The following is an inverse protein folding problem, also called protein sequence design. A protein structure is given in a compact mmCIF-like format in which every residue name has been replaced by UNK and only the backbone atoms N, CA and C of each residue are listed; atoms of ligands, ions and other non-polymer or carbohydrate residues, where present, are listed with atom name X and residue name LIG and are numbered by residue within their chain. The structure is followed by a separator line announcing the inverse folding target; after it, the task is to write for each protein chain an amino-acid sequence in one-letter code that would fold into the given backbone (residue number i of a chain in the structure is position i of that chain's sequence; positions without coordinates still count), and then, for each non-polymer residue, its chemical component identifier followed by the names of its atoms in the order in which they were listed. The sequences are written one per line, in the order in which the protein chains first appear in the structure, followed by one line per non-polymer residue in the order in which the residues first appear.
data_IF_925179508074
#
_entry.id   IF_925179508074
#
_cell.length_a   1.000
_cell.length_b   1.000
_cell.length_c   1.000
_cell.angle_alpha   90.00
_cell.angle_beta   90.00
_cell.angle_gamma   90.00
#
_symmetry.space_group_name_H-M   'P 1'
#
loop_
_entity.id
_entity.type
_entity.pdbx_description
1 polymer ?
#
# COMPACT_ATOMS: atom_id res chain seq x y z
N UNK A 1 -3.49 -20.23 -21.92
CA UNK A 1 -3.16 -20.40 -20.27
C UNK A 1 -1.54 -20.07 -20.30
N UNK A 2 -1.32 -19.06 -19.85
CA UNK A 2 -0.08 -18.64 -19.14
C UNK A 2 0.10 -18.95 -17.62
N UNK A 3 1.65 -19.19 -17.57
CA UNK A 3 2.09 -20.26 -16.42
C UNK A 3 3.04 -19.30 -16.32
N UNK A 4 2.75 -18.45 -14.56
CA UNK A 4 4.00 -17.55 -14.28
C UNK A 4 5.08 -18.54 -13.16
N UNK A 5 6.28 -18.24 -13.09
CA UNK A 5 7.43 -18.62 -12.34
C UNK A 5 7.50 -17.81 -11.36
N UNK A 6 7.62 -17.77 -10.03
CA UNK A 6 7.98 -17.13 -9.00
C UNK A 6 8.78 -18.26 -7.98
N UNK A 7 10.34 -18.10 -8.00
CA UNK A 7 10.68 -18.26 -7.69
C UNK A 7 10.91 -20.65 -7.75
N UNK A 8 10.72 -21.14 -7.03
CA UNK A 8 10.51 -22.16 -7.44
C UNK A 8 8.74 -23.20 -7.68
N UNK A 9 7.83 -21.89 -7.23
CA UNK A 9 6.66 -22.37 -7.64
C UNK A 9 6.39 -21.99 -8.94
N UNK A 10 5.22 -22.80 -10.44
CA UNK A 10 4.98 -22.55 -11.86
C UNK A 10 3.29 -21.97 -11.01
N UNK A 11 2.86 -21.33 -11.08
CA UNK A 11 1.43 -20.80 -10.25
C UNK A 11 0.77 -20.47 -12.15
N UNK A 12 -0.39 -20.65 -11.88
CA UNK A 12 -1.83 -20.11 -12.63
C UNK A 12 -1.74 -18.79 -12.46
N UNK A 13 -2.35 -17.97 -13.63
CA UNK A 13 -2.36 -16.51 -13.60
C UNK A 13 -3.28 -15.87 -12.32
N UNK A 14 -4.30 -16.68 -12.29
CA UNK A 14 -5.01 -16.64 -10.88
C UNK A 14 -4.11 -16.80 -9.81
N UNK A 15 -3.59 -17.60 -9.66
CA UNK A 15 -2.98 -17.75 -7.99
C UNK A 15 -1.66 -16.96 -8.30
N UNK A 16 -1.09 -16.24 -9.81
CA UNK A 16 -0.48 -15.15 -9.46
C UNK A 16 -1.02 -13.70 -8.67
N UNK A 17 -1.74 -13.49 -9.60
CA UNK A 17 -3.11 -12.12 -9.57
C UNK A 17 -3.49 -12.23 -8.11
N UNK A 18 -4.06 -13.57 -7.39
CA UNK A 18 -4.18 -13.78 -6.13
C UNK A 18 -2.40 -13.31 -4.94
N UNK A 19 -1.61 -13.51 -5.69
CA UNK A 19 -0.16 -13.62 -4.74
C UNK A 19 -0.28 -11.90 -4.67
N UNK A 20 0.35 -11.20 -5.92
CA UNK A 20 0.46 -9.89 -5.65
C UNK A 20 -0.70 -9.42 -5.30
N UNK A 21 -1.72 -9.46 -5.48
CA UNK A 21 -2.89 -8.48 -4.41
C UNK A 21 -2.57 -8.39 -3.08
N UNK A 22 -2.15 -10.07 -2.46
CA UNK A 22 -2.16 -10.35 -1.33
C UNK A 22 -0.67 -9.58 -0.80
N UNK A 23 0.27 -9.54 -1.63
CA UNK A 23 1.63 -8.56 -1.38
C UNK A 23 1.14 -7.12 -1.42
N UNK A 24 0.39 -6.57 -2.08
CA UNK A 24 -0.04 -5.27 -2.36
C UNK A 24 -1.22 -4.65 -0.81
N UNK A 25 -1.61 -6.17 -0.59
CA UNK A 25 -2.45 -5.66 0.63
C UNK A 25 -1.85 -6.02 1.98
N UNK A 26 -0.74 -6.73 1.81
CA UNK A 26 0.14 -6.74 2.89
C UNK A 26 1.23 -5.10 3.05
N UNK A 27 1.77 -4.96 1.94
CA UNK A 27 2.51 -3.27 2.21
C UNK A 27 1.49 -2.76 2.77
N UNK A 28 0.28 -2.24 1.93
CA UNK A 28 -0.48 -1.18 2.15
C UNK A 28 -1.18 -1.33 3.79
N UNK A 29 -1.15 -2.76 4.10
CA UNK A 29 -1.59 -2.63 5.59
C UNK A 29 -0.80 -2.49 6.66
N UNK A 30 0.99 -2.81 6.30
CA UNK A 30 2.14 -1.86 7.25
C UNK A 30 2.34 -0.78 6.94
N UNK A 31 2.24 0.27 5.69
CA UNK A 31 2.21 1.62 5.64
C UNK A 31 1.07 2.33 6.21
N UNK A 32 -0.40 1.75 6.30
CA UNK A 32 -1.16 2.10 7.20
C UNK A 32 -1.13 2.16 8.64
N UNK A 33 -0.96 0.91 8.74
CA UNK A 33 -0.39 0.79 10.43
C UNK A 33 0.48 1.58 11.45
N UNK A 34 1.52 1.90 10.14
CA UNK A 34 2.74 2.74 11.10
C UNK A 34 1.93 4.21 11.15
N UNK A 35 2.12 4.63 9.83
CA UNK A 35 1.40 6.19 9.55
C UNK A 35 0.27 6.42 10.56
N UNK A 36 -1.08 5.26 10.59
CA UNK A 36 -1.77 5.46 11.90
C UNK A 36 -1.65 5.57 12.86
N UNK A 37 -0.45 4.61 13.23
CA UNK A 37 -0.21 4.08 14.61
C UNK A 37 0.89 5.58 15.31
N UNK A 38 1.67 5.99 14.17
CA UNK A 38 2.45 6.78 14.84
C UNK A 38 1.57 8.48 14.65
N UNK A 39 0.54 8.99 14.05
CA UNK A 39 -0.20 9.91 14.37
C UNK A 39 -0.75 10.20 15.55
N UNK A 40 -1.53 8.40 15.88
CA UNK A 40 -1.88 8.25 16.94
C UNK A 40 -1.30 8.58 18.13
N UNK A 41 -0.21 8.17 18.08
CA UNK A 41 0.95 8.33 19.44
C UNK A 41 0.90 9.95 19.62
N UNK A 42 1.29 10.70 18.09
CA UNK A 42 1.11 12.26 18.82
C UNK A 42 0.06 12.67 19.27
N UNK A 43 -1.23 12.06 18.96
CA UNK A 43 -2.55 12.83 19.99
C UNK A 43 -2.23 12.98 21.20
N UNK A 44 -2.16 11.84 21.89
CA UNK A 44 -2.20 11.31 23.23
C UNK A 44 -1.20 12.15 24.35
N UNK A 45 -2.08 12.76 25.44
CA UNK A 45 -1.06 13.78 26.01
C UNK A 45 0.21 12.99 27.19
N UNK A 46 0.90 13.80 28.01
CA UNK A 46 1.55 12.99 29.00
C UNK A 46 1.58 12.80 29.84
N UNK A 47 0.17 12.94 30.05
CA UNK A 47 -0.62 12.22 31.38
C UNK A 47 -0.87 10.98 31.42
N UNK A 48 -1.18 10.20 29.68
CA UNK A 48 -1.41 9.17 29.85
C UNK A 48 -0.67 8.01 30.03
N UNK A 49 -0.68 6.70 30.66
CA UNK A 49 0.14 5.78 31.13
C UNK A 49 0.59 5.07 30.00
N UNK A 50 1.63 4.24 29.69
CA UNK A 50 2.24 3.90 28.51
C UNK A 50 1.66 2.70 28.03
N UNK A 51 0.99 1.77 28.92
CA UNK A 51 0.37 0.80 28.50
C UNK A 51 -0.86 1.09 27.41
N UNK A 52 -1.32 2.28 27.68
CA UNK A 52 -3.28 2.24 27.44
C UNK A 52 -2.20 2.91 25.86
N UNK A 53 -1.59 4.04 26.08
CA UNK A 53 -1.38 4.59 24.75
C UNK A 53 -0.11 3.74 23.40
N UNK A 54 0.28 2.47 23.88
CA UNK A 54 0.66 1.32 23.61
C UNK A 54 -0.29 0.57 22.96
N UNK A 55 -1.24 0.36 24.10
CA UNK A 55 -3.17 -0.31 23.31
C UNK A 55 -3.49 0.58 22.19
N UNK A 56 -3.92 1.35 22.34
CA UNK A 56 -4.63 2.81 21.40
C UNK A 56 -3.51 2.36 20.27
N UNK A 57 -2.59 3.00 20.02
CA UNK A 57 -1.71 2.73 18.78
C UNK A 57 -1.73 1.28 18.36
N UNK A 58 -1.87 0.61 19.06
CA UNK A 58 -1.41 -0.95 18.06
C UNK A 58 -3.24 -1.22 17.59
N UNK A 59 -4.20 -1.28 18.55
CA UNK A 59 -5.56 -0.93 17.97
C UNK A 59 -5.97 -0.31 16.91
N UNK A 60 -5.64 1.10 16.88
CA UNK A 60 -5.37 2.09 16.03
C UNK A 60 -4.87 2.17 14.57
N UNK A 61 -3.80 1.78 15.00
CA UNK A 61 -3.00 1.22 14.05
C UNK A 61 -2.94 0.16 13.14
N UNK A 62 -3.21 -0.77 13.68
CA UNK A 62 -3.77 -1.91 12.91
C UNK A 62 -5.05 -2.10 12.16
N UNK A 63 -5.64 -1.45 13.17
CA UNK A 63 -7.11 -0.83 12.42
C UNK A 63 -7.50 -0.29 10.91
N UNK A 64 -6.65 1.14 10.96
CA UNK A 64 -6.27 2.05 9.85
C UNK A 64 -5.78 0.99 8.70
N UNK A 65 -4.40 0.18 9.60
CA UNK A 65 -3.71 -0.38 8.16
C UNK A 65 -4.68 -1.57 7.72
N UNK A 66 -5.56 -2.29 8.06
CA UNK A 66 -6.71 -3.23 7.82
C UNK A 66 -7.44 -2.38 6.92
N UNK A 67 -8.04 -1.46 6.97
CA UNK A 67 -9.25 -0.40 6.21
C UNK A 67 -8.52 -0.40 5.22
N UNK A 68 -7.06 0.19 5.26
CA UNK A 68 -6.13 0.70 3.93
C UNK A 68 -6.05 -0.99 2.91
N UNK A 69 -5.80 -2.27 3.87
CA UNK A 69 -5.57 -2.99 2.89
C UNK A 69 -6.96 -3.72 1.92
N UNK A 70 -7.85 -3.08 2.54
CA UNK A 70 -9.03 -3.81 1.88
C UNK A 70 -9.69 -2.79 0.62
N UNK A 71 -8.94 -1.24 0.34
CA UNK A 71 -8.93 -0.68 -0.49
C UNK A 71 -7.91 -0.85 -1.67
N UNK A 72 -6.53 -2.26 -0.96
CA UNK A 72 -5.43 -2.40 -1.82
C UNK A 72 -6.11 -2.70 -3.74
N UNK A 73 -6.78 -3.20 -4.08
CA UNK A 73 -7.34 -3.33 -5.64
C UNK A 73 -7.70 -1.73 -6.13
N UNK A 74 -8.27 -0.85 -5.64
CA UNK A 74 -8.53 0.36 -5.80
C UNK A 74 -6.96 1.41 -6.37
N UNK A 75 -6.39 1.49 -4.61
CA UNK A 75 -4.98 2.00 -4.45
C UNK A 75 -4.09 1.56 -5.61
N UNK A 76 -4.20 -0.30 -5.85
CA UNK A 76 -3.10 -0.18 -7.47
C UNK A 76 -4.20 0.25 -8.39
N UNK A 77 -4.86 0.11 -8.87
CA UNK A 77 -5.72 0.95 -9.98
C UNK A 77 -5.03 2.17 -9.98
N UNK A 78 -5.17 2.94 -9.15
CA UNK A 78 -4.81 4.21 -8.76
C UNK A 78 -3.18 4.49 -9.11
N UNK A 79 -2.46 3.97 -8.57
CA UNK A 79 -1.20 4.21 -8.72
C UNK A 79 -0.87 3.91 -10.39
N UNK A 80 -1.40 3.01 -10.96
CA UNK A 80 -1.54 2.08 -12.32
C UNK A 80 -1.37 3.13 -13.37
N UNK A 81 -2.55 4.17 -13.29
CA UNK A 81 -3.23 5.13 -13.73
C UNK A 81 -2.12 6.63 -13.63
N UNK A 82 -1.82 6.67 -12.42
CA UNK A 82 -0.86 7.67 -12.09
C UNK A 82 0.77 7.52 -13.15
N UNK A 83 0.98 6.04 -12.94
CA UNK A 83 2.39 5.78 -13.62
C UNK A 83 2.07 5.81 -15.38
N UNK A 84 1.01 5.74 -15.45
CA UNK A 84 0.88 6.06 -17.19
C UNK A 84 0.89 7.38 -17.45
N UNK A 85 0.24 8.38 -16.71
CA UNK A 85 0.17 9.90 -16.81
C UNK A 85 1.07 10.44 -16.53
N UNK A 86 2.19 9.89 -15.43
CA UNK A 86 3.38 10.46 -15.90
C UNK A 86 4.12 10.15 -16.91
N UNK A 87 3.91 9.09 -17.14
CA UNK A 87 5.07 8.69 -18.71
C UNK A 87 4.70 9.46 -19.33
N UNK A 88 3.29 9.00 -20.07
CA UNK A 88 2.79 10.21 -20.95
C UNK A 88 3.36 11.64 -21.10
N UNK A 89 2.97 12.53 -20.00
CA UNK A 89 3.44 13.83 -19.57
C UNK A 89 5.04 14.14 -19.65
N UNK A 90 5.83 12.94 -19.10
CA UNK A 90 6.96 12.93 -19.43
C UNK A 90 7.70 13.21 -21.11
N UNK A 91 7.33 12.15 -22.09
CA UNK A 91 7.08 12.35 -23.36
C UNK A 91 6.46 13.40 -23.96
N UNK A 92 5.83 13.76 -23.51
CA UNK A 92 5.06 15.18 -23.90
C UNK A 92 6.26 16.26 -24.07
N UNK A 93 6.61 16.40 -22.86
CA UNK A 93 7.44 17.52 -22.39
C UNK A 93 8.79 17.42 -22.91
N UNK A 94 9.53 15.78 -22.92
CA UNK A 94 10.27 15.43 -23.81
C UNK A 94 10.02 15.87 -25.58
N UNK A 95 9.57 15.95 -25.73
CA UNK A 95 9.10 16.05 -27.37
C UNK A 95 8.87 17.76 -27.44
N UNK A 96 8.26 18.21 -26.89
CA UNK A 96 8.55 20.06 -26.35
C UNK A 96 9.65 20.82 -26.18
N UNK A 97 10.89 19.91 -25.71
CA UNK A 97 11.97 20.25 -25.33
C UNK A 97 12.77 20.09 -26.63
N UNK A 98 12.36 19.10 -27.55
CA UNK A 98 13.25 19.15 -29.02
C UNK A 98 12.32 19.45 -30.03
N UNK A 99 11.58 19.68 -29.98
CA UNK A 99 10.79 21.29 -31.14
C UNK A 99 11.20 22.48 -31.03
#
# INVERSE_FOLDING_TARGET
MAYYKIGNQILSEEEYDAQNLAVWRFVLFLAGAVVAGFLVNGMYSDGLPKIWRFVGVIFLGAGAGGLLALYAPYIRAIVAYLLIAVLVSSLTYGLWLIL
#
